data_IF_815875101703
#
_entry.id   IF_815875101703
#
_cell.length_a   1.000
_cell.length_b   1.000
_cell.length_c   1.000
_cell.angle_alpha   90.00
_cell.angle_beta   90.00
_cell.angle_gamma   90.00
#
_symmetry.space_group_name_H-M   'P 1'
#
loop_
_entity.id
_entity.type
_entity.pdbx_description
1 polymer ?
#
# COMPACT_ATOMS: atom_id res chain seq x y z
N UNK A 1 34.78 -13.71 11.52
CA UNK A 1 33.53 -13.83 10.51
C UNK A 1 33.23 -12.87 10.59
N UNK A 2 32.42 -11.86 9.26
CA UNK A 2 31.93 -10.62 8.99
C UNK A 2 30.56 -11.14 9.80
N UNK A 3 30.36 -9.29 10.35
CA UNK A 3 28.74 -9.47 10.94
C UNK A 3 27.59 -9.36 9.57
N UNK A 4 27.20 -10.46 9.33
CA UNK A 4 25.80 -10.74 8.69
C UNK A 4 25.22 -9.65 8.97
N UNK A 5 25.00 -8.06 8.23
CA UNK A 5 23.37 -7.57 8.16
C UNK A 5 21.91 -8.43 7.69
N UNK A 6 21.27 -8.85 8.87
CA UNK A 6 19.64 -9.69 8.53
C UNK A 6 18.85 -8.71 8.55
N UNK A 7 19.21 -7.05 8.42
CA UNK A 7 17.99 -6.34 8.42
C UNK A 7 17.54 -6.24 6.87
N UNK A 8 18.41 -6.62 6.37
CA UNK A 8 17.84 -6.50 4.35
C UNK A 8 17.48 -7.62 3.78
N UNK A 9 16.54 -7.95 3.08
CA UNK A 9 16.64 -9.09 1.96
C UNK A 9 17.96 -9.33 1.41
N UNK A 10 17.95 -10.84 1.63
CA UNK A 10 19.60 -11.47 0.23
C UNK A 10 18.81 -11.12 -1.04
N UNK A 11 19.56 -10.72 -1.98
CA UNK A 11 19.52 -10.20 -2.99
C UNK A 11 19.03 -11.67 -3.66
N UNK A 12 18.13 -11.53 -4.92
CA UNK A 12 16.88 -12.58 -5.65
C UNK A 12 18.14 -13.23 -6.34
N UNK A 13 19.27 -12.67 -6.60
CA UNK A 13 20.63 -13.52 -7.53
C UNK A 13 21.34 -14.40 -6.70
N UNK A 14 20.98 -13.93 -5.22
CA UNK A 14 21.82 -14.77 -3.97
C UNK A 14 21.29 -16.17 -3.95
N UNK A 15 19.79 -15.92 -3.61
CA UNK A 15 19.35 -16.99 -3.32
C UNK A 15 19.13 -18.02 -4.24
N UNK A 16 19.15 -17.50 -5.88
CA UNK A 16 18.73 -18.94 -6.92
C UNK A 16 20.68 -19.53 -7.03
N UNK A 17 21.42 -18.54 -6.94
CA UNK A 17 23.09 -19.30 -7.13
C UNK A 17 22.72 -20.19 -5.67
N UNK A 18 22.49 -20.04 -4.39
CA UNK A 18 22.22 -21.07 -3.31
C UNK A 18 21.29 -21.94 -3.62
N UNK A 19 19.76 -22.17 -4.15
CA UNK A 19 19.39 -23.02 -4.75
C UNK A 19 19.52 -23.79 -5.85
N UNK A 20 20.54 -23.34 -7.10
CA UNK A 20 21.27 -23.90 -7.55
C UNK A 20 22.63 -24.76 -7.13
N UNK A 21 23.04 -24.17 -6.18
CA UNK A 21 24.56 -24.99 -5.60
C UNK A 21 23.98 -25.94 -4.92
N UNK A 22 22.49 -25.75 -4.21
CA UNK A 22 22.22 -26.71 -3.21
C UNK A 22 21.68 -28.04 -4.39
N UNK A 23 20.97 -27.67 -5.66
CA UNK A 23 20.55 -28.82 -6.48
C UNK A 23 21.56 -29.95 -6.52
N UNK A 24 22.46 -28.89 -7.48
CA UNK A 24 24.25 -29.23 -7.61
C UNK A 24 24.71 -29.83 -6.50
N UNK A 25 24.27 -29.85 -5.24
CA UNK A 25 24.70 -31.25 -4.50
C UNK A 25 24.31 -32.48 -4.57
N UNK A 26 23.11 -32.78 -4.93
CA UNK A 26 22.46 -33.65 -5.13
C UNK A 26 23.36 -34.51 -6.19
N UNK A 27 23.86 -34.22 -6.96
CA UNK A 27 24.88 -34.77 -7.91
C UNK A 27 26.09 -35.76 -7.28
N UNK A 28 26.86 -35.16 -6.01
CA UNK A 28 27.75 -35.90 -5.08
C UNK A 28 27.23 -36.64 -4.14
N UNK A 29 27.31 -38.08 -5.17
CA UNK A 29 26.93 -39.59 -4.46
C UNK A 29 27.41 -39.58 -2.63
N UNK A 30 28.85 -38.78 -2.58
CA UNK A 30 29.44 -39.32 -1.40
C UNK A 30 29.53 -38.22 -0.74
N UNK A 31 28.58 -37.08 -0.69
CA UNK A 31 28.82 -36.03 0.38
C UNK A 31 28.59 -36.23 2.25
N UNK A 32 29.57 -35.86 2.68
CA UNK A 32 29.60 -36.57 4.26
C UNK A 32 30.41 -35.37 4.98
N UNK A 33 29.66 -34.95 5.87
CA UNK A 33 30.74 -33.40 6.64
C UNK A 33 30.69 -33.98 8.25
N UNK A 34 31.43 -33.22 9.09
CA UNK A 34 31.39 -33.02 10.32
C UNK A 34 30.70 -31.96 10.75
N UNK A 35 30.31 -31.23 10.03
CA UNK A 35 29.73 -30.13 10.58
C UNK A 35 27.85 -29.65 10.77
N UNK A 36 27.12 -30.31 11.74
CA UNK A 36 25.76 -30.35 11.66
C UNK A 36 25.03 -29.62 11.19
N UNK A 37 25.51 -28.33 10.87
CA UNK A 37 24.65 -26.97 9.65
C UNK A 37 24.75 -27.40 8.27
N UNK A 38 26.15 -28.17 7.95
CA UNK A 38 25.84 -28.66 6.31
C UNK A 38 26.14 -29.97 6.33
N UNK A 39 24.91 -30.06 6.29
CA UNK A 39 24.80 -31.53 6.62
C UNK A 39 23.46 -31.73 5.03
N UNK A 40 22.48 -32.66 4.29
CA UNK A 40 21.83 -32.15 3.50
C UNK A 40 20.69 -32.51 4.01
N UNK A 41 20.09 -32.76 4.84
CA UNK A 41 19.08 -33.05 5.84
C UNK A 41 19.19 -31.21 6.43
N UNK A 42 19.72 -30.62 7.12
CA UNK A 42 19.76 -29.19 7.95
C UNK A 42 20.17 -28.67 6.70
N UNK A 43 20.50 -28.59 5.88
CA UNK A 43 20.59 -27.59 4.02
C UNK A 43 19.25 -27.97 3.59
N UNK A 44 18.07 -29.30 3.02
CA UNK A 44 17.28 -28.95 2.95
C UNK A 44 15.65 -28.46 3.92
N UNK A 45 16.04 -28.70 5.13
CA UNK A 45 14.60 -28.21 6.45
C UNK A 45 14.98 -26.52 6.32
N UNK A 46 16.36 -26.65 5.80
CA UNK A 46 16.45 -24.50 5.68
C UNK A 46 15.45 -24.08 4.70
N UNK A 47 15.74 -24.69 3.55
CA UNK A 47 15.39 -24.54 2.22
C UNK A 47 13.76 -24.62 2.55
N UNK A 48 13.17 -25.70 2.95
CA UNK A 48 11.47 -25.59 2.75
C UNK A 48 11.25 -24.54 4.25
N UNK A 49 11.39 -24.39 4.85
CA UNK A 49 11.51 -23.36 5.95
C UNK A 49 11.66 -21.65 5.53
N UNK A 50 12.58 -21.80 3.96
CA UNK A 50 12.72 -20.31 3.43
C UNK A 50 11.55 -20.65 2.94
N UNK A 51 10.82 -21.30 1.97
CA UNK A 51 9.42 -21.49 1.26
C UNK A 51 8.43 -21.23 1.86
N UNK A 52 8.55 -21.82 2.97
CA UNK A 52 7.27 -21.86 3.30
C UNK A 52 6.65 -20.02 4.05
N UNK A 53 7.75 -19.70 4.59
CA UNK A 53 7.85 -18.28 5.11
C UNK A 53 7.91 -17.28 4.32
N UNK A 54 8.05 -17.59 3.13
CA UNK A 54 7.84 -16.75 1.83
C UNK A 54 6.43 -17.14 1.36
N UNK A 55 5.61 -18.24 1.49
CA UNK A 55 4.58 -18.30 0.98
C UNK A 55 3.89 -17.23 2.22
N UNK A 56 3.98 -17.74 2.81
CA UNK A 56 3.12 -16.80 4.13
C UNK A 56 3.05 -15.29 4.16
N UNK A 57 4.36 -14.74 3.99
CA UNK A 57 5.02 -13.81 3.30
C UNK A 57 3.82 -13.22 2.44
N UNK A 58 3.65 -13.36 1.15
CA UNK A 58 3.02 -13.34 -0.25
C UNK A 58 1.55 -13.14 0.20
N UNK A 59 1.24 -14.68 0.99
CA UNK A 59 -0.59 -14.85 1.63
C UNK A 59 -1.02 -13.23 2.19
N UNK A 60 0.33 -13.10 3.17
CA UNK A 60 -0.02 -11.44 4.21
C UNK A 60 -0.24 -10.57 3.37
N UNK A 61 0.41 -10.19 2.62
CA UNK A 61 0.42 -9.66 2.09
C UNK A 61 -0.73 -8.82 0.84
N UNK A 62 -0.99 -9.84 0.32
CA UNK A 62 -1.90 -10.15 -0.35
C UNK A 62 -3.35 -9.55 0.20
N UNK A 63 -3.82 -10.63 1.62
CA UNK A 63 -4.84 -10.05 2.90
C UNK A 63 -4.28 -8.50 2.73
N UNK A 64 -3.57 -8.02 3.17
CA UNK A 64 -3.19 -6.48 3.73
C UNK A 64 -3.77 -5.44 2.46
N UNK A 65 -3.27 -6.11 1.25
CA UNK A 65 -3.60 -5.53 0.08
C UNK A 65 -4.96 -5.10 -0.16
N UNK A 66 -5.60 -6.15 -0.19
CA UNK A 66 -7.34 -6.60 -0.22
C UNK A 66 -7.97 -5.56 1.03
N UNK A 67 -7.48 -5.51 2.05
CA UNK A 67 -7.88 -4.78 3.57
C UNK A 67 -7.82 -3.38 3.02
N UNK A 68 -6.73 -2.90 2.45
CA UNK A 68 -6.19 -1.20 2.07
C UNK A 68 -7.65 -1.05 1.24
N UNK A 69 -7.94 -1.63 -0.03
CA UNK A 69 -8.84 -1.42 -1.16
C UNK A 69 -9.83 -1.36 -0.25
N UNK A 70 -9.89 -2.48 0.78
CA UNK A 70 -11.76 -2.15 0.74
C UNK A 70 -11.95 -0.98 1.89
N UNK A 71 -11.01 -0.53 3.01
CA UNK A 71 -10.59 0.76 3.23
C UNK A 71 -10.92 1.95 2.55
N UNK A 72 -10.25 2.03 1.61
CA UNK A 72 -10.02 3.02 1.04
C UNK A 72 -11.49 3.50 -0.22
N UNK A 73 -12.48 2.11 -0.33
CA UNK A 73 -13.52 2.01 -1.23
C UNK A 73 -14.67 2.93 -0.19
N UNK A 74 -14.70 2.21 1.34
CA UNK A 74 -15.57 2.64 2.14
C UNK A 74 -15.46 4.31 2.45
N UNK A 75 -14.04 4.63 2.83
CA UNK A 75 -13.91 6.12 2.72
C UNK A 75 -14.36 7.02 1.59
N UNK A 76 -14.46 6.60 0.44
CA UNK A 76 -15.13 7.04 -0.53
C UNK A 76 -16.19 6.96 -0.44
N UNK A 77 -17.21 5.94 -0.15
CA UNK A 77 -18.45 5.96 -0.06
C UNK A 77 -18.99 6.49 1.04
N UNK A 78 -18.11 7.11 2.09
CA UNK A 78 -18.59 7.93 2.98
C UNK A 78 -18.28 9.59 2.78
N UNK A 79 -17.62 9.66 1.77
CA UNK A 79 -17.11 11.14 1.28
C UNK A 79 -18.18 11.52 0.63
N UNK A 80 -18.63 10.64 -0.05
CA UNK A 80 -19.31 10.68 -1.27
C UNK A 80 -21.29 11.02 -0.33
N UNK A 81 -21.10 10.13 0.53
CA UNK A 81 -22.53 10.30 1.12
C UNK A 81 -22.63 11.70 2.33
N UNK A 82 -21.75 11.96 2.67
CA UNK A 82 -21.48 13.21 3.45
C UNK A 82 -21.50 14.33 2.00
N UNK A 83 -20.88 14.62 0.79
CA UNK A 83 -21.32 15.16 -0.04
C UNK A 83 -22.84 15.41 -0.47
N UNK A 84 -23.47 14.51 -0.25
CA UNK A 84 -25.03 14.10 -0.88
C UNK A 84 -25.49 14.65 0.47
N UNK A 85 -25.59 14.90 1.55
CA UNK A 85 -25.92 14.97 2.57
C UNK A 85 -25.83 16.86 3.06
N UNK A 86 -24.49 17.15 2.20
CA UNK A 86 -24.33 18.75 2.81
C UNK A 86 -25.40 19.10 1.44
N UNK A 87 -25.19 18.63 -0.01
CA UNK A 87 -26.34 18.96 -1.23
C UNK A 87 -27.66 18.98 -0.60
N UNK A 88 -28.57 17.96 0.34
CA UNK A 88 -29.44 17.91 0.56
C UNK A 88 -30.03 19.01 1.78
N UNK A 89 -28.75 19.64 3.05
CA UNK A 89 -28.87 20.83 3.45
C UNK A 89 -29.46 21.68 3.19
N UNK A 90 -28.31 22.15 2.16
CA UNK A 90 -28.19 23.34 1.04
C UNK A 90 -29.60 23.37 0.54
N UNK A 91 -29.69 22.09 -0.19
CA UNK A 91 -31.29 22.48 -0.81
C UNK A 91 -32.66 21.98 -0.04
N UNK A 92 -32.51 22.31 1.20
CA UNK A 92 -33.84 22.36 2.41
C UNK A 92 -33.67 23.72 2.85
N UNK A 93 -32.93 24.42 3.57
CA UNK A 93 -32.39 25.42 3.92
C UNK A 93 -32.17 26.26 2.80
N UNK A 94 -31.57 26.49 1.99
CA UNK A 94 -31.12 27.58 0.92
C UNK A 94 -29.60 27.87 1.40
N UNK A 95 -29.32 28.63 0.15
CA UNK A 95 -27.65 28.90 -0.23
C UNK A 95 -27.02 30.03 1.49
N UNK A 96 -28.11 30.44 2.40
CA UNK A 96 -27.34 31.48 2.95
C UNK A 96 -27.81 31.29 4.31
N UNK A 97 -28.51 30.05 4.26
CA UNK A 97 -29.04 29.57 6.17
C UNK A 97 -27.66 29.42 6.81
N UNK A 98 -28.13 29.89 7.82
CA UNK A 98 -27.15 29.32 9.24
C UNK A 98 -27.13 27.37 9.45
N UNK A 99 -27.61 26.36 8.67
CA UNK A 99 -27.07 25.27 8.50
C UNK A 99 -26.62 25.02 7.47
N UNK A 100 -26.63 25.55 6.60
CA UNK A 100 -25.64 25.50 4.99
C UNK A 100 -24.12 25.69 5.79
N UNK A 101 -24.25 26.76 6.60
CA UNK A 101 -22.69 26.75 7.00
C UNK A 101 -22.33 26.40 7.98
N UNK A 102 -23.31 25.45 9.25
CA UNK A 102 -22.79 24.82 9.96
C UNK A 102 -22.32 23.59 9.33
N UNK A 103 -22.73 23.00 7.64
CA UNK A 103 -22.10 21.84 7.24
C UNK A 103 -20.37 22.30 6.64
N UNK A 104 -20.21 23.13 6.72
CA UNK A 104 -18.90 23.80 6.01
C UNK A 104 -19.30 24.81 4.48
N UNK A 105 -20.52 25.01 4.59
CA UNK A 105 -20.20 26.04 3.30
C UNK A 105 -20.39 27.33 3.81
N UNK A 106 -19.77 28.24 2.71
CA UNK A 106 -19.80 29.35 3.15
C UNK A 106 -21.11 30.32 2.83
N UNK A 107 -22.21 31.20 3.33
CA UNK A 107 -22.66 31.83 3.01
C UNK A 107 -23.28 32.79 1.88
N UNK A 108 -23.82 33.19 1.09
CA UNK A 108 -24.00 33.73 -0.24
C UNK A 108 -23.69 35.07 0.08
N UNK A 109 -24.46 35.88 0.96
CA UNK A 109 -24.09 37.16 1.74
C UNK A 109 -22.88 37.54 1.71
N UNK A 110 -22.19 36.65 2.56
CA UNK A 110 -20.57 36.49 2.96
C UNK A 110 -19.45 36.32 1.70
N UNK A 111 -19.90 36.00 0.18
CA UNK A 111 -19.33 35.67 -0.39
C UNK A 111 -18.98 37.33 -1.57
N UNK A 112 -17.85 37.60 -1.50
CA UNK A 112 -17.49 38.42 -2.29
C UNK A 112 -18.15 38.40 -3.69
N UNK A 113 -18.90 39.86 -3.91
CA UNK A 113 -19.92 39.97 -5.34
C UNK A 113 -18.65 39.59 -6.44
N UNK A 114 -18.66 38.40 -7.34
CA UNK A 114 -17.72 38.52 -8.65
C UNK A 114 -17.81 40.47 -9.45
N UNK A 115 -16.75 40.85 -9.70
CA UNK A 115 -16.36 42.06 -10.20
C UNK A 115 -16.47 41.63 -11.61
N UNK A 116 -16.92 42.08 -12.41
CA UNK A 116 -17.22 42.38 -13.95
C UNK A 116 -15.72 42.65 -14.64
N UNK A 117 -14.36 42.29 -15.24
CA UNK A 117 -13.56 43.20 -15.17
C UNK A 117 -14.02 43.96 -16.54
N UNK A 118 -14.03 45.46 -16.28
CA UNK A 118 -14.58 45.80 -17.80
C UNK A 118 -13.13 45.20 -19.17
N UNK A 119 -13.84 44.60 -20.04
CA UNK A 119 -12.86 44.91 -21.42
C UNK A 119 -12.27 46.21 -21.92
N UNK A 120 -10.73 46.33 -21.50
CA UNK A 120 -10.40 47.80 -22.06
C UNK A 120 -10.11 47.51 -23.40
N UNK A 121 -11.21 47.83 -24.03
CA UNK A 121 -11.18 48.08 -25.83
C UNK A 121 -9.64 48.96 -25.58
N UNK A 122 -8.91 47.86 -26.35
CA UNK A 122 -7.58 48.50 -26.94
C UNK A 122 -8.05 49.63 -28.01
N UNK A 123 -7.97 50.65 -27.85
CA UNK A 123 -8.31 52.01 -28.50
C UNK A 123 -6.87 51.97 -29.93
N UNK A 124 -7.00 51.50 -30.85
CA UNK A 124 -5.80 51.72 -31.93
C UNK A 124 -5.49 52.62 -32.00
#
# INVERSE_FOLDING_TARGET
MATQDTTRRLSRQTIIQDTTSLHGLQTINNYATTRADATEDSLQTAYQKMLTLQQIENEKLALYRAATDAARLAEWEFHNAVLAMKEVVRGQYGSDSDQAQAVGFKKKSDRKRPSRKKSIAIAS
#
